data_IF_734720176047
#
_entry.id   IF_734720176047
#
_cell.length_a   1.000
_cell.length_b   1.000
_cell.length_c   1.000
_cell.angle_alpha   90.00
_cell.angle_beta   90.00
_cell.angle_gamma   90.00
#
_symmetry.space_group_name_H-M   'P 1'
#
loop_
_entity.id
_entity.type
_entity.pdbx_description
1 polymer ?
#
# COMPACT_ATOMS: atom_id res chain seq x y z
N UNK A 1 5.55 2.10 -2.07
CA UNK A 1 6.79 2.32 -1.41
C UNK A 1 6.25 1.47 0.25
N UNK A 2 5.67 2.38 1.05
CA UNK A 2 5.42 1.93 2.25
C UNK A 2 5.23 0.16 2.82
N UNK A 3 4.47 -0.26 1.85
CA UNK A 3 3.96 -1.69 2.21
C UNK A 3 5.32 -2.60 2.35
N UNK A 4 6.25 -2.11 0.29
CA UNK A 4 7.17 -2.82 0.44
C UNK A 4 8.49 -3.31 1.67
N UNK A 5 8.30 -1.62 1.87
CA UNK A 5 9.29 -1.58 3.36
C UNK A 5 9.29 -1.98 4.26
N UNK A 6 8.24 -2.17 4.87
CA UNK A 6 7.74 -2.77 6.47
C UNK A 6 7.67 -4.16 6.02
N UNK A 7 7.52 -4.80 4.79
CA UNK A 7 7.51 -6.22 4.59
C UNK A 7 8.82 -6.83 4.34
N UNK A 8 9.82 -5.83 4.06
CA UNK A 8 11.09 -5.98 4.48
C UNK A 8 11.80 -6.01 5.72
N UNK A 9 11.19 -4.78 6.53
CA UNK A 9 11.14 -5.34 8.36
C UNK A 9 10.63 -6.22 8.61
N UNK A 10 9.66 -7.02 8.14
CA UNK A 10 9.37 -8.34 8.67
C UNK A 10 10.00 -9.61 8.34
N UNK A 11 10.68 -9.56 7.12
CA UNK A 11 11.72 -10.35 7.01
C UNK A 11 12.91 -10.26 7.73
N UNK A 12 13.24 -9.19 8.04
CA UNK A 12 14.62 -8.88 8.97
C UNK A 12 14.29 -9.66 10.03
N UNK A 13 13.26 -9.24 11.18
CA UNK A 13 12.99 -9.61 12.48
C UNK A 13 12.12 -10.99 12.38
N UNK A 14 11.62 -11.66 11.08
CA UNK A 14 11.41 -12.66 11.15
C UNK A 14 10.10 -13.14 12.07
N UNK A 15 9.86 -14.19 12.79
CA UNK A 15 9.09 -14.52 13.68
C UNK A 15 8.30 -13.62 14.35
N UNK A 16 9.56 -12.67 15.28
CA UNK A 16 9.08 -11.77 16.24
C UNK A 16 8.56 -10.59 15.90
N UNK A 17 8.42 -10.28 14.53
CA UNK A 17 7.83 -9.08 14.04
C UNK A 17 5.85 -9.54 13.86
N UNK A 18 5.86 -10.92 14.04
CA UNK A 18 4.33 -10.99 13.85
C UNK A 18 3.92 -11.21 15.48
N UNK A 19 4.63 -10.88 16.33
CA UNK A 19 3.92 -11.12 17.74
C UNK A 19 3.41 -9.83 18.19
N UNK A 20 2.50 -9.19 19.06
CA UNK A 20 1.38 -8.55 19.50
C UNK A 20 2.82 -7.66 20.70
N UNK A 21 2.61 -5.88 19.98
CA UNK A 21 3.36 -5.11 20.28
C UNK A 21 4.67 -4.76 19.97
N UNK A 22 4.41 -5.78 18.56
CA UNK A 22 6.24 -5.71 18.02
C UNK A 22 5.68 -4.25 17.45
N UNK A 23 6.44 -3.42 16.98
CA UNK A 23 6.20 -2.37 16.18
C UNK A 23 5.77 -2.43 14.97
N UNK A 24 6.98 -3.27 14.93
CA UNK A 24 6.71 -3.69 12.78
C UNK A 24 5.16 -4.76 12.79
N UNK A 25 4.55 -5.07 13.47
CA UNK A 25 3.23 -5.64 13.38
C UNK A 25 2.32 -4.28 12.81
N UNK A 26 2.00 -3.67 13.85
CA UNK A 26 1.01 -2.69 13.53
C UNK A 26 1.47 -1.69 12.24
N UNK A 27 2.27 -1.30 12.16
CA UNK A 27 3.11 -0.88 10.53
C UNK A 27 2.28 -1.58 9.57
N UNK A 28 2.91 -2.94 9.93
CA UNK A 28 2.83 -3.75 8.60
C UNK A 28 0.95 -3.99 8.28
N UNK A 29 -0.07 -4.34 9.20
CA UNK A 29 -1.20 -4.23 9.27
C UNK A 29 -1.95 -2.77 8.53
N UNK A 30 -1.68 -1.58 9.17
CA UNK A 30 -2.29 -0.69 8.65
C UNK A 30 -1.45 -0.48 7.01
N UNK A 31 -0.01 -0.97 6.58
CA UNK A 31 0.18 -0.12 5.19
C UNK A 31 -0.42 -1.12 4.64
N UNK A 32 -0.86 -2.67 4.63
CA UNK A 32 -1.84 -3.47 4.18
C UNK A 32 -3.43 -3.11 3.95
N UNK A 33 -4.14 -2.73 5.33
CA UNK A 33 -5.13 -1.96 4.89
C UNK A 33 -5.44 -0.82 4.18
N UNK A 34 -4.22 0.20 4.16
CA UNK A 34 -4.35 1.11 3.21
C UNK A 34 -4.34 0.97 1.71
N UNK A 35 -3.71 -0.61 1.22
CA UNK A 35 -4.30 -0.95 -0.11
C UNK A 35 -5.83 -0.98 -0.26
N UNK A 36 -6.83 -0.90 0.22
CA UNK A 36 -8.15 -1.65 0.36
C UNK A 36 -9.09 -0.27 0.86
N UNK A 37 -8.33 0.82 2.18
CA UNK A 37 -9.51 1.80 2.20
C UNK A 37 -9.23 3.15 1.06
N UNK A 38 -10.72 3.67 1.60
CA UNK A 38 -10.46 4.49 0.07
C UNK A 38 -10.84 4.18 -1.17
N UNK A 39 -11.62 2.76 -1.25
CA UNK A 39 -10.74 2.30 -2.91
C UNK A 39 -9.82 1.94 -2.98
N UNK A 40 -9.64 0.05 -3.47
CA UNK A 40 -8.84 -0.50 -3.68
C UNK A 40 -8.00 0.20 -5.00
N UNK A 41 -6.11 -0.41 -4.95
CA UNK A 41 -5.45 -0.16 -5.43
C UNK A 41 -5.33 -0.46 -6.74
N UNK A 42 -6.02 -1.52 -7.14
CA UNK A 42 -6.46 -1.84 -8.79
C UNK A 42 -7.94 -0.92 -9.58
N UNK A 43 -8.44 -0.32 -8.33
CA UNK A 43 -9.59 0.25 -8.66
C UNK A 43 -8.88 1.89 -8.99
N UNK A 44 -8.13 2.20 -8.38
CA UNK A 44 -7.58 3.64 -7.92
C UNK A 44 -6.87 3.64 -9.40
N UNK A 45 -5.55 2.42 -9.80
CA UNK A 45 -4.96 2.39 -11.05
C UNK A 45 -6.30 2.55 -12.21
N UNK A 46 -6.86 1.23 -12.18
CA UNK A 46 -8.10 1.79 -13.32
C UNK A 46 -8.58 2.92 -13.53
N UNK A 47 -9.16 3.68 -13.11
CA UNK A 47 -9.60 5.39 -13.04
C UNK A 47 -8.65 6.00 -13.48
N UNK A 48 -7.10 5.99 -13.32
CA UNK A 48 -6.25 6.77 -13.32
C UNK A 48 -5.95 6.62 -14.88
N UNK A 49 -5.71 5.28 -15.02
CA UNK A 49 -5.46 4.50 -16.24
C UNK A 49 -6.88 5.48 -17.73
N UNK A 50 -7.72 5.10 -17.08
CA UNK A 50 -9.22 5.82 -17.88
C UNK A 50 -8.85 7.16 -18.24
N UNK A 51 -8.74 7.94 -17.09
CA UNK A 51 -8.61 9.31 -17.34
C UNK A 51 -7.02 10.10 -18.27
N UNK A 52 -6.18 9.25 -17.94
CA UNK A 52 -5.49 9.78 -18.98
C UNK A 52 -5.60 8.99 -20.27
N UNK A 53 -6.49 7.93 -20.66
CA UNK A 53 -6.35 7.78 -21.86
C UNK A 53 -7.70 8.65 -22.51
N UNK A 54 -8.46 9.20 -21.81
CA UNK A 54 -9.64 9.80 -22.20
C UNK A 54 -9.13 11.57 -22.15
N UNK A 55 -7.60 12.27 -21.71
CA UNK A 55 -7.97 13.78 -21.42
C UNK A 55 -6.22 13.70 -21.24
N UNK A 56 -5.36 12.86 -21.48
CA UNK A 56 -3.74 12.79 -21.44
C UNK A 56 -3.53 12.88 -20.31
N UNK A 57 -2.25 13.42 -20.26
CA UNK A 57 -1.61 13.86 -18.67
C UNK A 57 -2.02 15.27 -18.28
N UNK A 58 -2.98 15.46 -18.71
CA UNK A 58 -4.18 16.84 -18.05
C UNK A 58 -4.97 17.23 -17.60
N UNK A 59 -5.27 15.16 -17.01
CA UNK A 59 -6.20 15.06 -16.03
C UNK A 59 -5.73 14.75 -14.89
N UNK A 60 -4.31 14.69 -14.85
CA UNK A 60 -3.91 14.68 -13.63
C UNK A 60 -3.39 15.51 -12.47
N UNK A 61 -3.68 16.82 -13.02
CA UNK A 61 -2.84 18.10 -12.59
C UNK A 61 -3.91 19.18 -12.64
#
# INVERSE_FOLDING_TARGET
MVESAVSKDLQIHGANSYQRKHPVEYRYRLARGRRLAAGTEEIQKNTIASLLKKDGRSSLT
#
